data_IF_270451189762
#
_entry.id   IF_270451189762
#
_cell.length_a   1.000
_cell.length_b   1.000
_cell.length_c   1.000
_cell.angle_alpha   90.00
_cell.angle_beta   90.00
_cell.angle_gamma   90.00
#
_symmetry.space_group_name_H-M   'P 1'
#
loop_
_entity.id
_entity.type
_entity.pdbx_description
1 polymer ?
#
# COMPACT_ATOMS: atom_id res chain seq x y z
N UNK A 1 -22.70 -5.22 7.31
CA UNK A 1 -23.02 -5.69 8.70
C UNK A 1 -21.61 -5.41 9.29
N UNK A 2 -21.43 -4.23 10.48
CA UNK A 2 -19.97 -4.18 11.24
C UNK A 2 -20.39 -4.49 12.76
N UNK A 3 -19.94 -5.62 13.44
CA UNK A 3 -19.76 -6.00 14.58
C UNK A 3 -19.10 -4.92 15.23
N UNK A 4 -19.79 -4.38 16.80
CA UNK A 4 -19.48 -3.45 17.83
C UNK A 4 -18.28 -4.24 18.51
N UNK A 5 -18.48 -5.85 18.66
CA UNK A 5 -17.38 -6.73 19.56
C UNK A 5 -16.10 -6.46 18.58
N UNK A 6 -15.00 -6.52 19.59
CA UNK A 6 -13.48 -5.60 19.11
C UNK A 6 -13.13 -7.16 18.90
N UNK A 7 -13.30 -8.25 19.59
CA UNK A 7 -12.89 -9.65 19.11
C UNK A 7 -13.26 -9.91 18.36
N UNK A 8 -14.47 -9.77 18.12
CA UNK A 8 -14.47 -10.48 16.49
C UNK A 8 -14.07 -9.69 15.35
N UNK A 9 -13.92 -7.88 15.16
CA UNK A 9 -13.02 -7.33 14.39
C UNK A 9 -11.93 -8.13 14.32
N UNK A 10 -11.05 -8.30 15.27
CA UNK A 10 -9.67 -8.72 15.21
C UNK A 10 -9.70 -9.72 14.50
N UNK A 11 -10.12 -11.05 14.63
CA UNK A 11 -10.14 -12.66 14.42
C UNK A 11 -10.58 -12.04 12.45
N UNK A 12 -11.50 -11.14 12.54
CA UNK A 12 -11.56 -11.32 10.62
C UNK A 12 -10.92 -10.70 10.30
N UNK A 13 -10.00 -9.69 10.55
CA UNK A 13 -8.58 -9.13 10.01
C UNK A 13 -7.50 -10.45 9.98
N UNK A 14 -7.54 -10.97 11.06
CA UNK A 14 -6.39 -12.11 11.16
C UNK A 14 -6.86 -13.38 10.52
N UNK A 15 -7.94 -13.81 10.20
CA UNK A 15 -8.42 -14.76 9.45
C UNK A 15 -9.17 -14.60 7.88
N UNK A 16 -9.15 -12.90 7.63
CA UNK A 16 -9.12 -12.49 6.04
C UNK A 16 -8.30 -13.38 4.61
N UNK A 17 -9.72 -13.69 3.85
CA UNK A 17 -9.29 -14.59 2.91
C UNK A 17 -8.52 -13.51 1.74
N UNK A 18 -7.45 -13.42 0.55
CA UNK A 18 -6.08 -13.39 0.13
C UNK A 18 -7.08 -12.05 -0.97
N UNK A 19 -8.41 -12.46 -1.38
CA UNK A 19 -8.87 -11.19 -1.61
C UNK A 19 -10.07 -9.87 -1.38
N UNK A 20 -9.88 -10.58 0.11
CA UNK A 20 -9.97 -9.16 0.84
C UNK A 20 -8.64 -8.80 1.48
N UNK A 21 -7.74 -9.29 2.08
CA UNK A 21 -6.04 -9.00 2.30
C UNK A 21 -5.80 -7.73 1.48
N UNK A 22 -6.06 -7.94 -0.03
CA UNK A 22 -5.91 -7.02 -0.97
C UNK A 22 -6.69 -5.47 -1.00
N UNK A 23 -7.87 -5.63 -0.63
CA UNK A 23 -8.35 -4.47 -0.10
C UNK A 23 -7.66 -3.76 1.00
N UNK A 24 -7.73 -4.61 2.07
CA UNK A 24 -6.63 -3.83 3.25
C UNK A 24 -5.51 -3.46 3.04
N UNK A 25 -4.92 -4.07 2.07
CA UNK A 25 -3.43 -3.48 1.63
C UNK A 25 -3.38 -2.18 0.67
N UNK A 26 -4.62 -1.74 1.49
CA UNK A 26 -4.69 -0.28 0.37
C UNK A 26 -3.59 1.38 1.05
N UNK A 27 -3.64 2.20 0.14
CA UNK A 27 -2.63 3.35 0.50
C UNK A 27 -3.50 4.67 -0.04
N UNK A 28 -3.47 5.64 0.33
CA UNK A 28 -3.74 7.23 0.03
C UNK A 28 -3.19 7.58 -1.34
N UNK A 29 -3.51 8.05 -2.61
CA UNK A 29 -2.74 8.46 -3.20
C UNK A 29 -2.11 10.32 -3.27
N UNK A 30 -1.12 10.38 -3.43
CA UNK A 30 -0.77 11.95 -3.24
C UNK A 30 -2.08 12.68 -4.09
N UNK A 31 -2.10 13.77 -3.34
CA UNK A 31 -3.24 15.30 -4.14
C UNK A 31 -2.79 15.42 -5.28
N UNK A 32 -1.10 15.56 -5.57
CA UNK A 32 -0.69 16.13 -6.79
C UNK A 32 -0.90 14.90 -8.00
N UNK A 33 -0.92 13.82 -7.45
CA UNK A 33 -1.27 12.57 -8.69
C UNK A 33 -2.90 12.54 -9.11
N UNK A 34 -3.34 13.09 -8.00
CA UNK A 34 -4.92 13.13 -8.31
C UNK A 34 -5.31 13.88 -9.33
N UNK A 35 -4.90 15.06 -8.82
CA UNK A 35 -5.28 16.79 -9.49
C UNK A 35 -3.85 16.31 -11.21
N UNK A 36 -3.17 16.28 -11.42
CA UNK A 36 -2.40 15.64 -12.33
C UNK A 36 -3.25 14.62 -13.23
N UNK A 37 -4.01 13.71 -13.28
CA UNK A 37 -4.42 12.77 -13.61
C UNK A 37 -6.14 13.55 -13.92
N UNK A 38 -6.42 14.67 -13.73
CA UNK A 38 -8.04 14.87 -13.68
C UNK A 38 -8.67 13.46 -13.73
N UNK A 39 -8.55 12.42 -13.59
CA UNK A 39 -9.58 10.98 -13.46
C UNK A 39 -9.66 10.93 -12.29
N UNK A 40 -11.24 10.54 -11.89
CA UNK A 40 -11.95 10.37 -10.96
C UNK A 40 -11.58 9.06 -10.07
N UNK A 41 -10.19 8.76 -10.08
CA UNK A 41 -9.69 8.09 -8.82
C UNK A 41 -9.84 7.94 -7.35
N UNK A 42 -10.15 6.78 -6.47
CA UNK A 42 -10.82 6.78 -5.62
C UNK A 42 -9.36 7.56 -4.64
N UNK A 43 -9.84 8.03 -3.13
CA UNK A 43 -8.94 8.30 -2.22
C UNK A 43 -7.90 7.29 -2.06
N UNK A 44 -7.91 6.18 -2.19
CA UNK A 44 -7.10 5.41 -1.40
C UNK A 44 -7.13 4.00 -2.71
N UNK A 45 -5.89 3.30 -2.93
CA UNK A 45 -5.74 2.23 -3.71
C UNK A 45 -5.27 1.03 -3.29
N UNK A 46 -5.70 -0.49 -3.63
CA UNK A 46 -4.53 -1.46 -3.67
C UNK A 46 -3.33 -1.07 -3.72
N UNK A 47 -2.37 -1.37 -3.12
CA UNK A 47 -0.77 -0.71 -3.37
C UNK A 47 0.10 -2.25 -4.14
N UNK A 48 0.45 -1.97 -4.63
CA UNK A 48 1.45 -3.27 -6.42
C UNK A 48 2.63 -3.03 -5.93
N UNK A 49 3.36 -3.96 -6.50
CA UNK A 49 5.02 -3.98 -6.61
C UNK A 49 5.33 -3.15 -8.08
N UNK A 50 5.67 -2.09 -8.15
CA UNK A 50 6.34 -1.20 -9.10
C UNK A 50 6.16 0.00 -8.84
N UNK A 51 4.95 0.02 -7.73
CA UNK A 51 3.98 1.39 -6.94
C UNK A 51 5.10 2.06 -6.53
N UNK A 52 5.05 3.81 -6.96
CA UNK A 52 6.02 4.55 -6.10
C UNK A 52 5.57 5.28 -5.19
N UNK A 53 6.26 5.11 -4.04
CA UNK A 53 5.52 5.48 -2.79
C UNK A 53 6.07 6.36 -2.25
N UNK A 54 5.77 6.70 -1.13
CA UNK A 54 6.74 8.11 -0.12
C UNK A 54 6.06 7.51 1.24
N UNK A 55 7.12 7.72 2.15
CA UNK A 55 6.87 6.97 3.64
C UNK A 55 6.43 8.02 4.50
N UNK A 56 5.33 7.88 5.24
CA UNK A 56 4.85 9.56 5.94
C UNK A 56 5.11 8.93 7.27
N UNK A 57 5.24 7.89 7.76
CA UNK A 57 5.49 7.78 9.17
C UNK A 57 6.78 6.57 9.35
N UNK A 58 7.46 6.96 10.76
CA UNK A 58 8.31 5.87 11.26
C UNK A 58 9.51 6.95 10.95
N UNK A 59 10.67 6.10 11.19
CA UNK A 59 12.04 5.89 11.24
C UNK A 59 12.65 6.68 9.71
N UNK A 60 11.49 6.09 8.42
CA UNK A 60 11.92 6.22 7.45
C UNK A 60 10.98 7.42 7.11
N UNK A 61 10.43 8.28 7.86
CA UNK A 61 9.35 9.60 7.14
C UNK A 61 10.35 10.31 6.11
N UNK A 62 9.48 10.22 5.20
CA UNK A 62 10.18 11.51 4.09
C UNK A 62 11.12 10.80 2.47
N UNK A 63 11.10 9.51 2.77
CA UNK A 63 11.93 8.47 1.98
C UNK A 63 10.76 8.18 1.20
N UNK A 64 11.27 8.45 -0.18
CA UNK A 64 10.66 8.04 -1.18
C UNK A 64 11.32 6.75 -1.90
N UNK A 65 10.44 5.77 -2.34
CA UNK A 65 11.16 4.52 -3.36
C UNK A 65 9.94 3.55 -3.84
N UNK A 66 10.58 2.93 -5.04
CA UNK A 66 9.50 1.68 -5.37
C UNK A 66 9.23 0.61 -4.45
N UNK A 67 8.06 0.48 -4.68
CA UNK A 67 7.68 -1.23 -3.56
C UNK A 67 8.04 -2.33 -5.17
N UNK A 68 8.79 -2.91 -4.14
CA UNK A 68 9.62 -4.18 -4.07
C UNK A 68 8.88 -5.05 -4.09
N UNK A 69 8.11 -5.81 -2.86
CA UNK A 69 7.57 -6.93 -2.61
C UNK A 69 6.57 -6.47 -1.99
N UNK A 70 4.81 -7.21 -2.22
CA UNK A 70 3.99 -7.44 -1.45
C UNK A 70 3.61 -8.44 -0.87
N UNK A 71 3.74 -8.51 0.22
CA UNK A 71 3.23 -9.36 1.53
C UNK A 71 1.93 -9.38 1.96
N UNK A 72 1.05 -10.17 1.39
CA UNK A 72 -0.06 -10.21 1.94
C UNK A 72 -1.01 -11.15 3.47
N UNK A 73 0.54 -12.13 3.47
CA UNK A 73 0.65 -12.80 4.59
C UNK A 73 0.83 -12.13 5.61
N UNK A 74 1.51 -11.08 5.44
CA UNK A 74 2.22 -10.24 7.15
C UNK A 74 1.56 -9.12 6.88
N UNK A 75 0.74 -8.85 5.82
CA UNK A 75 0.18 -7.36 5.71
C UNK A 75 1.19 -5.95 5.71
N UNK A 76 2.34 -6.52 5.10
CA UNK A 76 3.51 -5.58 4.77
C UNK A 76 3.69 -5.34 3.41
N UNK A 77 4.49 -4.26 3.15
CA UNK A 77 5.34 -4.13 1.92
C UNK A 77 6.61 -3.99 2.13
N UNK A 78 7.16 -4.03 1.62
CA UNK A 78 8.94 -4.01 1.25
C UNK A 78 8.88 -2.51 0.37
N UNK A 79 10.40 -1.34 0.18
CA UNK A 79 10.75 -0.90 -0.28
C UNK A 79 11.64 -0.31 -0.85
N UNK A 80 12.13 -0.53 -1.88
CA UNK A 80 13.41 -0.61 -2.53
C UNK A 80 14.20 0.86 -1.54
N UNK A 81 15.33 1.14 -0.79
CA UNK A 81 16.20 2.01 -0.49
C UNK A 81 15.61 2.20 0.99
N UNK A 82 14.65 1.07 1.62
CA UNK A 82 14.60 0.68 3.04
C UNK A 82 14.84 -0.44 3.50
N UNK A 83 16.45 0.06 3.90
CA UNK A 83 16.96 -1.51 4.36
C UNK A 83 17.35 -1.04 5.92
N UNK A 84 17.79 -1.67 6.66
CA UNK A 84 18.46 -1.96 7.99
C UNK A 84 19.94 -2.81 7.52
N UNK A 85 20.84 -2.75 8.47
CA UNK A 85 22.02 -3.07 8.51
C UNK A 85 22.01 -4.29 9.13
N UNK A 86 22.10 -5.63 8.99
CA UNK A 86 22.56 -6.65 10.43
C UNK A 86 23.78 -6.28 10.77
N UNK A 87 24.18 -7.12 11.98
CA UNK A 87 25.23 -7.26 11.88
C UNK A 87 26.78 -7.89 11.27
N UNK A 88 26.03 -9.25 10.78
CA UNK A 88 26.48 -9.79 9.55
C UNK A 88 26.80 -8.52 8.23
N UNK A 89 26.66 -7.35 8.12
CA UNK A 89 26.81 -6.44 7.51
C UNK A 89 26.11 -6.19 5.98
N UNK A 90 25.12 -7.11 6.17
CA UNK A 90 23.76 -7.67 5.10
C UNK A 90 22.97 -7.06 5.32
N UNK A 91 22.14 -6.37 4.16
CA UNK A 91 21.30 -5.22 4.06
C UNK A 91 20.24 -6.23 4.31
N UNK A 92 19.05 -5.85 4.94
CA UNK A 92 17.59 -6.48 4.66
C UNK A 92 16.41 -5.40 4.76
N UNK A 93 15.36 -5.53 3.83
CA UNK A 93 14.31 -4.48 4.02
C UNK A 93 13.63 -4.52 4.84
N UNK A 94 13.23 -3.63 5.31
CA UNK A 94 12.20 -3.40 6.77
C UNK A 94 10.68 -3.33 6.10
N UNK A 95 9.95 -3.79 6.63
CA UNK A 95 8.47 -4.36 6.33
C UNK A 95 7.57 -3.24 6.97
N UNK A 96 6.98 -2.20 5.78
CA UNK A 96 6.39 -1.33 6.31
C UNK A 96 4.71 -1.22 6.05
N UNK A 97 3.90 -1.40 6.81
CA UNK A 97 2.63 -1.35 6.82
C UNK A 97 1.99 -0.10 5.85
N UNK A 98 1.39 -0.26 4.84
CA UNK A 98 0.50 0.67 3.98
C UNK A 98 -0.08 1.93 4.58
N UNK A 99 -1.11 1.26 5.24
CA UNK A 99 -1.70 2.89 5.90
C UNK A 99 -0.21 3.89 6.27
N UNK A 100 1.05 3.52 6.16
CA UNK A 100 2.02 4.73 6.69
C UNK A 100 2.51 5.67 5.58
N UNK A 101 2.03 4.99 4.15
CA UNK A 101 2.65 5.08 2.58
C UNK A 101 1.89 6.16 2.14
N UNK A 102 2.20 6.77 1.45
CA UNK A 102 1.20 7.80 0.10
C UNK A 102 1.51 7.27 -0.88
N UNK A 103 1.27 7.08 -1.84
CA UNK A 103 1.48 6.43 -3.33
C UNK A 103 1.27 7.77 -4.37
N UNK A 104 2.69 8.07 -4.81
CA UNK A 104 3.04 9.26 -5.34
C UNK A 104 3.01 8.41 -6.81
N UNK A 105 3.29 7.48 -7.24
CA UNK A 105 2.72 7.14 -8.76
C UNK A 105 2.59 5.85 -9.00
N UNK A 106 1.54 5.74 -9.30
CA UNK A 106 0.90 4.24 -10.05
C UNK A 106 1.59 3.35 -10.78
N UNK A 107 1.77 2.08 -10.68
CA UNK A 107 2.44 1.16 -12.18
C UNK A 107 1.22 1.24 -12.89
N UNK A 108 1.56 1.74 -14.38
CA UNK A 108 0.87 1.91 -15.30
C UNK A 108 0.54 0.24 -16.32
N UNK A 109 1.85 -0.79 -16.20
CA UNK A 109 1.91 -1.52 -17.10
C UNK A 109 0.52 -2.47 -17.28
N UNK A 110 -0.40 -2.50 -16.44
CA UNK A 110 -1.76 -3.21 -16.36
C UNK A 110 -2.76 -2.18 -17.05
N UNK A 111 -3.10 -2.51 -17.90
CA UNK A 111 -4.54 -1.52 -18.36
C UNK A 111 -5.98 -1.14 -17.62
N UNK A 112 -6.21 -2.57 -17.10
CA UNK A 112 -7.19 -3.29 -16.31
C UNK A 112 -7.32 -2.48 -15.00
N UNK A 113 -6.12 -2.36 -14.52
CA UNK A 113 -6.13 -1.58 -13.30
C UNK A 113 -6.63 -0.77 -12.84
N UNK A 114 -6.35 0.65 -14.47
CA UNK A 114 -6.65 1.79 -14.62
C UNK A 114 -8.27 2.16 -15.11
N UNK A 115 -8.69 1.31 -16.07
CA UNK A 115 -9.98 0.94 -16.04
C UNK A 115 -10.86 0.55 -15.00
N UNK A 116 -10.29 -0.43 -14.20
CA UNK A 116 -11.40 -0.71 -13.03
C UNK A 116 -11.46 0.29 -12.04
N UNK A 117 -10.44 1.57 -12.02
CA UNK A 117 -11.33 2.38 -11.27
C UNK A 117 -11.47 3.77 -11.83
N UNK A 118 -11.20 3.61 -12.72
CA UNK A 118 -11.44 4.54 -13.83
C UNK A 118 -12.85 5.23 -13.93
N UNK A 119 -14.26 5.73 -13.56
CA UNK A 119 -15.42 5.29 -13.22
C UNK A 119 -16.46 4.60 -12.31
N UNK A 120 -15.58 4.51 -11.42
CA UNK A 120 -15.66 4.17 -9.37
C UNK A 120 -16.48 5.22 -8.88
N UNK A 121 -17.61 5.80 -9.29
CA UNK A 121 -18.32 6.47 -8.93
C UNK A 121 -19.00 6.35 -7.33
N UNK A 122 -18.78 6.98 -6.36
CA UNK A 122 -19.57 6.95 -4.86
C UNK A 122 -20.17 5.82 -4.53
#
# INVERSE_FOLDING_TARGET
MTTKQPRKQRKRLAEAPWHRRRKLMSAHLASEYLEERKRKLPRALPVRKGDVVKVLRGEFRGREGKVATVDYRSLRITIEGLTYAKADKTQVAKPVHPSNVLIKKLDETDPLRLKRFEGARK
#
